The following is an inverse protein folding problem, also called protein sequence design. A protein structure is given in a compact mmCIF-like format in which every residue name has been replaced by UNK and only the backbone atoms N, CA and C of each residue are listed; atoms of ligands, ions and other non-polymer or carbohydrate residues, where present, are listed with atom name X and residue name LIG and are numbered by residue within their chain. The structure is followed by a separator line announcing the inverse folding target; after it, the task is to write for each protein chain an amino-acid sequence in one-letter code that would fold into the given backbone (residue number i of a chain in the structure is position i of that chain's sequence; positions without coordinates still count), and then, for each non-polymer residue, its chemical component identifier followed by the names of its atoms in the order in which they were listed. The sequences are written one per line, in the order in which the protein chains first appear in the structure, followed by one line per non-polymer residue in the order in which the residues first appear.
data_IF_574076328939
#
_entry.id   IF_574076328939
#
_cell.length_a   1.000
_cell.length_b   1.000
_cell.length_c   1.000
_cell.angle_alpha   90.00
_cell.angle_beta   90.00
_cell.angle_gamma   90.00
#
_symmetry.space_group_name_H-M   'P 1'
#
loop_
_entity.id
_entity.type
_entity.pdbx_description
1 polymer ?
#
# COMPACT_ATOMS: atom_id res chain seq x y z
N UNK A 1 -7.70 13.09 7.73
CA UNK A 1 -7.98 13.46 7.02
C UNK A 1 -6.99 13.68 5.36
N UNK A 2 -6.73 12.57 4.64
CA UNK A 2 -6.07 13.15 3.50
C UNK A 2 -6.86 14.14 2.21
N UNK A 3 -6.40 15.10 2.32
CA UNK A 3 -7.26 16.01 0.89
C UNK A 3 -6.40 15.60 -0.72
N UNK A 4 -7.15 14.40 -1.08
CA UNK A 4 -6.43 13.77 -2.30
C UNK A 4 -7.38 14.23 -3.43
N UNK A 5 -7.40 14.47 -4.81
CA UNK A 5 -7.13 14.68 -5.82
C UNK A 5 -6.64 13.66 -7.19
N UNK A 6 -7.60 12.94 -7.12
CA UNK A 6 -6.98 11.99 -8.38
C UNK A 6 -8.13 11.75 -9.93
N UNK A 7 -7.95 11.34 -10.61
CA UNK A 7 -8.21 11.01 -11.67
C UNK A 7 -9.22 9.72 -11.68
N UNK A 8 -10.43 9.62 -12.37
CA UNK A 8 -11.43 7.84 -12.07
C UNK A 8 -10.18 6.86 -12.71
N UNK A 9 -9.09 6.70 -13.68
CA UNK A 9 -8.36 6.00 -13.73
C UNK A 9 -7.66 5.17 -13.15
N UNK A 10 -7.44 6.02 -11.85
CA UNK A 10 -6.16 5.60 -10.54
C UNK A 10 -7.01 4.32 -9.86
N UNK A 11 -8.49 4.25 -9.52
CA UNK A 11 -8.88 3.65 -8.82
C UNK A 11 -8.49 2.11 -9.06
N UNK A 12 -8.11 1.61 -9.68
CA UNK A 12 -7.48 0.02 -9.30
C UNK A 12 -6.37 -0.18 -8.75
N UNK A 13 -5.63 0.81 -8.64
CA UNK A 13 -4.18 1.17 -7.90
C UNK A 13 -3.80 1.72 -6.67
N UNK A 14 -5.39 2.36 -6.42
CA UNK A 14 -5.67 3.64 -4.50
C UNK A 14 -6.89 2.89 -4.03
N UNK A 15 -6.08 0.79 -3.74
CA UNK A 15 -6.58 0.47 -2.48
C UNK A 15 -5.86 0.62 -1.19
N UNK A 16 -6.75 1.20 -0.04
CA UNK A 16 -6.18 1.31 0.63
C UNK A 16 -6.33 -0.06 1.56
N UNK A 17 -4.73 -0.64 2.36
CA UNK A 17 -4.54 -1.84 2.67
C UNK A 17 -5.69 -2.04 3.90
N UNK A 18 -6.30 -3.31 4.26
CA UNK A 18 -7.19 -3.94 5.75
C UNK A 18 -6.36 -3.40 6.81
N UNK A 19 -6.80 -2.56 7.27
CA UNK A 19 -6.67 -2.32 8.03
C UNK A 19 -6.74 -2.79 9.39
N UNK A 20 -5.86 -2.61 10.96
CA UNK A 20 -5.80 -2.72 12.09
C UNK A 20 -6.19 -4.70 12.12
N UNK A 21 -5.38 -5.27 10.92
CA UNK A 21 -5.04 -7.00 10.73
C UNK A 21 -4.09 -7.02 11.74
N UNK A 22 -4.08 -7.92 12.79
CA UNK A 22 -2.85 -8.32 13.55
C UNK A 22 -2.18 -7.41 14.13
N UNK A 23 -3.11 -6.52 14.72
CA UNK A 23 -2.07 -5.45 15.40
C UNK A 23 -1.69 -4.71 14.74
N UNK A 24 -1.26 -4.22 13.24
CA UNK A 24 -0.70 -3.67 12.84
C UNK A 24 -1.43 -2.56 12.66
N UNK A 25 -1.65 -1.33 12.89
CA UNK A 25 -2.38 -0.14 12.30
C UNK A 25 -1.54 0.92 11.50
N UNK A 26 -2.45 2.11 11.11
CA UNK A 26 -1.38 2.96 10.10
C UNK A 26 -0.39 3.10 9.00
N UNK A 27 -0.55 1.60 8.47
CA UNK A 27 0.78 1.67 7.32
C UNK A 27 -0.21 1.17 6.12
N UNK A 28 -1.28 1.18 5.67
CA UNK A 28 -1.94 1.11 5.08
C UNK A 28 -2.31 1.70 3.90
N UNK A 29 -2.42 3.84 4.38
CA UNK A 29 -2.64 4.53 3.15
C UNK A 29 -0.89 4.81 2.37
N UNK A 30 0.25 4.40 3.70
CA UNK A 30 1.21 4.69 2.93
C UNK A 30 1.70 3.65 2.02
N UNK A 31 1.46 2.13 2.28
CA UNK A 31 1.38 1.36 1.23
C UNK A 31 0.63 1.59 -0.23
N UNK A 32 -0.71 2.14 0.28
CA UNK A 32 -1.43 2.53 -1.17
C UNK A 32 -0.71 3.29 -1.86
N UNK A 33 -0.30 4.86 -1.31
CA UNK A 33 0.32 5.41 -2.40
C UNK A 33 1.64 5.15 -2.39
N UNK A 34 2.72 4.18 -2.45
CA UNK A 34 3.67 3.89 -2.61
C UNK A 34 3.05 2.92 -4.15
N UNK A 35 2.50 1.83 -3.66
CA UNK A 35 2.47 1.39 -4.76
C UNK A 35 1.44 2.14 -5.96
N UNK A 36 0.73 2.87 -5.93
CA UNK A 36 -0.05 3.84 -6.72
C UNK A 36 1.06 4.49 -6.88
N UNK A 37 2.45 5.29 -6.44
CA UNK A 37 3.29 6.23 -7.09
C UNK A 37 4.39 5.28 -7.81
N UNK A 38 4.62 3.86 -7.87
CA UNK A 38 5.09 2.67 -8.81
C UNK A 38 4.73 3.00 -10.01
N UNK A 39 3.12 2.50 -10.17
CA UNK A 39 2.12 2.38 -10.75
C UNK A 39 2.12 3.49 -11.95
N UNK A 40 2.00 4.60 -11.02
CA UNK A 40 1.68 6.06 -11.70
C UNK A 40 2.89 6.47 -12.67
N UNK A 41 4.14 6.12 -12.43
CA UNK A 41 5.65 6.39 -12.66
C UNK A 41 5.71 5.55 -14.46
N UNK A 42 5.44 4.34 -13.63
CA UNK A 42 5.46 3.14 -14.85
C UNK A 42 4.80 3.63 -16.23
N UNK A 43 3.29 4.31 -15.74
CA UNK A 43 2.32 4.75 -16.91
C UNK A 43 2.60 6.41 -17.69
N UNK A 44 4.07 6.78 -16.97
CA UNK A 44 4.20 8.31 -17.09
C UNK A 44 3.52 8.91 -16.64
N UNK A 45 2.46 8.44 -16.10
CA UNK A 45 1.52 9.77 -14.72
C UNK A 45 2.53 10.22 -13.83
N UNK A 46 1.99 11.34 -13.02
CA UNK A 46 2.88 12.00 -12.17
C UNK A 46 1.72 12.24 -10.98
N UNK A 47 2.57 11.89 -9.83
CA UNK A 47 2.18 12.11 -8.61
C UNK A 47 2.45 14.12 -7.82
N UNK A 48 1.81 14.50 -7.33
CA UNK A 48 2.13 16.09 -7.31
C UNK A 48 1.91 16.09 -5.91
N UNK A 49 2.61 16.76 -4.93
CA UNK A 49 2.56 16.87 -3.24
C UNK A 49 2.41 18.26 -3.28
N UNK A 50 1.67 18.86 -2.46
CA UNK A 50 1.47 19.98 -1.71
C UNK A 50 1.79 20.52 -0.42
N UNK A 51 2.46 21.37 0.35
CA UNK A 51 2.83 21.87 1.65
C UNK A 51 1.44 21.70 2.52
N UNK A 52 1.28 21.40 3.49
CA UNK A 52 0.48 21.30 4.07
C UNK A 52 -0.76 22.84 4.63
N UNK A 53 -2.28 22.42 4.35
CA UNK A 53 -2.70 23.38 3.88
C UNK A 53 -3.64 23.92 5.19
N UNK A 54 -3.56 22.73 6.11
CA UNK A 54 -4.47 22.42 7.28
C UNK A 54 -3.95 22.34 8.90
N UNK A 55 -3.89 22.81 10.29
CA UNK A 55 -3.25 22.43 11.17
C UNK A 55 -4.41 21.30 11.87
N UNK A 56 -4.02 20.16 11.67
CA UNK A 56 -4.50 18.84 12.30
C UNK A 56 -4.20 19.04 14.02
N UNK A 57 -5.16 19.57 14.62
CA UNK A 57 -4.77 19.77 16.38
C UNK A 57 -5.39 17.98 16.46
N UNK A 58 -3.83 17.59 16.08
CA UNK A 58 -4.01 15.67 17.33
C UNK A 58 -4.53 15.66 18.60
N UNK A 59 -5.33 14.93 18.81
CA UNK A 59 -5.99 14.37 19.85
C UNK A 59 -4.67 14.07 20.82
N UNK A 60 -4.51 14.02 22.33
CA UNK A 60 -3.56 13.42 22.97
C UNK A 60 -3.70 11.90 23.24
N UNK A 61 -2.56 11.34 23.08
CA UNK A 61 -2.61 9.79 22.92
C UNK A 61 -1.47 9.36 23.53
N UNK A 62 -1.84 8.20 23.80
CA UNK A 62 -0.28 6.91 24.71
C UNK A 62 0.79 7.07 23.06
N UNK A 63 1.76 7.53 23.52
CA UNK A 63 3.04 7.47 23.04
C UNK A 63 3.24 6.06 22.71
N UNK A 64 3.43 5.00 23.88
CA UNK A 64 4.24 4.11 23.69
C UNK A 64 3.14 3.07 23.59
N UNK A 65 1.65 2.91 23.49
CA UNK A 65 0.87 2.51 22.27
C UNK A 65 0.67 2.35 21.23
N UNK A 66 0.97 3.63 20.66
CA UNK A 66 0.93 3.64 19.51
C UNK A 66 2.18 3.21 19.01
N UNK A 67 3.11 3.69 19.81
CA UNK A 67 4.78 2.58 18.74
C UNK A 67 4.50 1.57 19.14
N UNK A 68 3.70 0.31 19.87
CA UNK A 68 3.40 -0.80 20.02
C UNK A 68 2.83 -1.57 18.62
N UNK A 69 1.69 -1.01 18.29
CA UNK A 69 0.98 -1.02 17.17
C UNK A 69 1.53 -0.66 15.72
N UNK A 70 2.53 0.31 16.26
CA UNK A 70 3.17 0.72 14.98
C UNK A 70 4.41 -0.19 14.48
N UNK A 71 5.38 -0.93 15.47
CA UNK A 71 6.25 -1.63 15.41
C UNK A 71 6.34 -2.47 14.28
N UNK A 72 5.48 -3.45 13.93
CA UNK A 72 4.85 -4.72 13.10
C UNK A 72 5.73 -4.04 11.74
N UNK A 73 4.68 -2.93 11.63
CA UNK A 73 4.84 -2.27 10.49
C UNK A 73 5.67 -1.14 10.12
N UNK A 74 6.91 -0.80 10.94
CA UNK A 74 7.94 0.08 10.74
C UNK A 74 8.75 -1.50 10.29
N UNK A 75 8.65 -2.96 11.05
CA UNK A 75 9.40 -3.85 10.28
C UNK A 75 9.02 -4.04 9.17
N UNK A 76 7.89 -4.61 9.01
CA UNK A 76 7.28 -4.56 7.19
C UNK A 76 8.08 -3.37 6.61
N UNK A 77 7.81 -2.54 6.63
CA UNK A 77 8.18 -1.25 5.85
C UNK A 77 9.92 -0.99 5.06
N UNK A 78 10.13 -1.52 6.52
CA UNK A 78 11.87 -1.49 6.08
C UNK A 78 12.14 -2.58 5.01
N UNK A 79 11.65 -3.59 4.28
CA UNK A 79 11.62 -4.25 3.31
C UNK A 79 10.55 -4.13 1.81
N UNK A 80 9.56 -4.07 2.74
CA UNK A 80 8.16 -3.88 1.85
C UNK A 80 8.37 -2.76 0.32
N UNK A 81 9.14 -1.94 0.97
CA UNK A 81 9.07 -0.30 -0.40
C UNK A 81 10.39 -0.96 -0.99
N UNK A 82 11.39 -1.31 -0.80
CA UNK A 82 12.56 -1.79 -2.12
C UNK A 82 11.69 -2.89 -2.50
N UNK A 83 11.17 -4.04 -2.15
CA UNK A 83 10.38 -4.92 -2.92
C UNK A 83 9.67 -4.22 -4.25
N UNK A 84 9.32 -2.97 -3.91
CA UNK A 84 7.98 -2.27 -4.75
C UNK A 84 8.89 -1.77 -5.85
N UNK A 85 10.08 -0.94 -5.27
CA UNK A 85 11.02 0.03 -6.13
C UNK A 85 11.75 -0.96 -6.95
N UNK A 86 12.20 -2.39 -6.65
CA UNK A 86 12.73 -3.44 -7.48
C UNK A 86 11.82 -3.83 -8.41
N UNK A 87 10.43 -4.32 -7.83
CA UNK A 87 9.60 -5.14 -8.68
C UNK A 87 9.71 -4.41 -10.13
N UNK A 88 9.57 -5.12 -11.61
CA UNK A 88 9.19 -4.92 -12.57
C UNK A 88 8.00 -4.94 -12.87
N UNK A 89 7.55 -3.95 -13.18
CA UNK A 89 5.95 -4.58 -13.55
C UNK A 89 5.44 -4.02 -14.67
N UNK A 90 4.16 -4.63 -15.18
CA UNK A 90 4.26 -4.31 -16.86
C UNK A 90 2.52 -4.24 -16.79
N UNK A 91 1.68 -3.83 -17.72
CA UNK A 91 0.82 -3.06 -18.42
C UNK A 91 0.76 -1.50 -18.68
N UNK A 92 -0.59 -1.41 -19.56
CA UNK A 92 -0.91 -0.29 -20.39
C UNK A 92 -2.05 0.31 -19.14
N UNK A 93 -2.50 -0.18 -18.44
CA UNK A 93 -3.55 0.52 -17.32
C UNK A 93 -3.34 0.49 -16.40
N UNK A 94 -4.20 1.14 -15.06
CA UNK A 94 -3.82 0.93 -13.70
C UNK A 94 -4.37 -0.23 -13.16
N UNK A 95 -5.39 -1.31 -13.92
CA UNK A 95 -5.98 -1.93 -13.74
C UNK A 95 -4.36 -3.54 -13.99
N UNK A 96 -3.96 -3.57 -14.95
CA UNK A 96 -3.35 -4.09 -15.96
C UNK A 96 -1.30 -3.73 -14.90
N UNK A 97 -1.07 -3.07 -14.63
CA UNK A 97 0.08 -2.67 -13.65
C UNK A 97 -0.33 -2.92 -11.94
N UNK A 98 -1.50 -2.80 -11.68
CA UNK A 98 -1.42 -2.87 -10.58
C UNK A 98 -1.72 -4.50 -10.33
N UNK A 99 -1.96 -5.34 -11.17
CA UNK A 99 -1.92 -6.92 -11.05
C UNK A 99 -0.77 -7.20 -11.24
N UNK A 100 0.07 -6.98 -12.33
CA UNK A 100 1.42 -6.87 -12.22
C UNK A 100 2.14 -6.82 -11.14
N UNK A 101 2.06 -5.79 -10.24
CA UNK A 101 2.44 -5.66 -9.38
C UNK A 101 2.16 -6.81 -8.37
N UNK A 102 1.19 -6.89 -7.65
CA UNK A 102 0.15 -8.11 -6.80
C UNK A 102 0.82 -9.03 -7.03
N UNK A 103 1.49 -9.89 -8.47
CA UNK A 103 2.03 -10.81 -9.00
C UNK A 103 3.26 -11.18 -8.18
N UNK A 104 4.22 -9.94 -8.77
CA UNK A 104 5.45 -9.72 -7.93
C UNK A 104 5.81 -9.65 -6.61
N UNK A 105 4.74 -9.01 -5.92
CA UNK A 105 4.38 -9.39 -4.44
C UNK A 105 4.19 -10.23 -3.88
N UNK A 106 4.08 -11.03 -4.54
CA UNK A 106 3.40 -12.58 -3.96
C UNK A 106 4.59 -13.49 -4.47
N UNK A 107 5.54 -13.21 -5.30
CA UNK A 107 6.36 -14.29 -6.08
C UNK A 107 7.87 -13.86 -4.34
N UNK A 108 7.98 -12.34 -4.33
CA UNK A 108 9.02 -11.94 -3.54
C UNK A 108 9.06 -11.83 -1.76
N UNK A 109 7.41 -11.68 -1.43
CA UNK A 109 6.75 -11.49 -0.23
C UNK A 109 7.43 -13.32 0.52
N UNK A 110 7.37 -14.29 0.03
CA UNK A 110 7.67 -15.78 0.71
C UNK A 110 9.02 -15.62 1.37
N UNK A 111 9.65 -15.62 0.26
CA UNK A 111 11.50 -15.35 0.59
C UNK A 111 12.04 -14.11 1.30
N UNK A 112 11.47 -12.46 1.32
CA UNK A 112 11.69 -11.84 1.84
C UNK A 112 11.82 -11.32 3.33
N UNK A 113 10.61 -12.26 3.89
CA UNK A 113 10.11 -11.97 5.65
C UNK A 113 10.31 -13.27 5.61
N UNK A 114 10.71 -13.10 6.97
CA UNK A 114 11.25 -14.67 8.09
C UNK A 114 10.32 -14.84 8.96
N UNK A 115 9.88 -13.91 9.54
CA UNK A 115 8.55 -13.85 10.96
C UNK A 115 7.50 -13.99 9.99
N UNK A 116 6.92 -15.57 10.73
CA UNK A 116 5.73 -16.09 9.85
C UNK A 116 4.36 -14.84 10.32
N UNK A 117 4.02 -14.33 10.73
CA UNK A 117 3.56 -13.22 11.25
C UNK A 117 3.32 -12.08 10.15
N UNK A 118 4.46 -11.81 9.98
CA UNK A 118 4.37 -10.68 8.81
C UNK A 118 4.60 -11.37 7.48
N UNK A 119 4.61 -12.68 6.61
CA UNK A 119 4.14 -13.31 6.01
C UNK A 119 3.02 -13.30 5.99
N UNK A 120 2.22 -13.87 6.72
CA UNK A 120 0.33 -14.00 6.83
C UNK A 120 -0.49 -12.79 6.58
N UNK A 121 0.27 -11.91 7.48
CA UNK A 121 -0.59 -10.32 7.26
C UNK A 121 -0.27 -9.68 5.74
N UNK A 122 0.88 -9.73 5.50
CA UNK A 122 1.03 -9.76 3.59
C UNK A 122 0.42 -10.30 2.63
N UNK A 123 0.55 -11.47 3.29
CA UNK A 123 -0.28 -12.90 2.23
C UNK A 123 -1.37 -12.28 2.28
N UNK A 124 -2.45 -11.91 3.29
CA UNK A 124 -3.84 -11.22 3.37
C UNK A 124 -4.13 -10.18 2.55
N UNK A 125 -2.99 -9.39 2.75
CA UNK A 125 -2.90 -8.03 2.03
C UNK A 125 -3.50 -8.42 0.25
N UNK A 126 -2.42 -8.72 0.13
CA UNK A 126 -2.15 -9.28 -1.39
C UNK A 126 -3.73 -10.19 -1.75
N UNK A 127 -3.87 -11.03 -1.03
CA UNK A 127 -5.42 -11.56 -1.26
C UNK A 127 -6.85 -10.93 -1.75
N UNK A 128 -6.81 -9.70 -0.26
CA UNK A 128 -7.76 -8.51 -0.57
C UNK A 128 -7.05 -7.33 -1.88
N UNK A 129 -6.04 -7.12 -2.02
CA UNK A 129 -5.77 -6.24 -3.46
C UNK A 129 -6.36 -6.86 -4.58
N UNK A 130 -5.97 -8.60 -5.00
CA UNK A 130 -6.77 -9.07 -5.55
C UNK A 130 -8.05 -9.17 -5.64
N UNK A 131 -8.79 -9.18 -4.54
CA UNK A 131 -10.31 -8.73 -4.60
C UNK A 131 -11.03 -8.05 -4.99
N UNK A 132 -10.34 -6.66 -4.73
CA UNK A 132 -10.30 -5.16 -5.19
C UNK A 132 -10.58 -4.93 -6.20
N UNK A 133 -9.94 -5.29 -7.28
CA UNK A 133 -9.50 -5.44 -8.83
C UNK A 133 -10.79 -6.56 -8.95
N UNK A 134 -11.06 -7.57 -8.84
CA UNK A 134 -12.31 -8.74 -8.81
C UNK A 134 -13.35 -7.64 -8.59
N UNK A 135 -13.62 -7.38 -7.70
CA UNK A 135 -14.70 -5.82 -8.17
C UNK A 135 -15.01 -4.38 -8.31
N UNK A 136 -13.54 -4.17 -9.06
CA UNK A 136 -13.86 -3.01 -9.83
C UNK A 136 -14.49 -3.27 -11.07
N UNK A 137 -13.63 -4.59 -11.77
CA UNK A 137 -14.04 -4.98 -13.24
C UNK A 137 -15.75 -5.22 -12.93
N UNK A 138 -16.12 -5.66 -12.12
CA UNK A 138 -17.96 -5.15 -12.16
C UNK A 138 -18.37 -3.65 -12.10
N UNK A 139 -17.92 -3.19 -11.98
CA UNK A 139 -18.21 -1.59 -12.24
C UNK A 139 -18.03 -0.68 -13.19
#
# INVERSE_FOLDING_TARGET
MMNTAFRPKIIPAFYQLYMNFMGVDRFDDIWSGLFLKKIADHLGDGVSLGGPAVYHARRPRDVFRDLKCEMDGLAINEKLWRIVEESEIEGKTYWDAYNSLIEELAARIPEAFRNPDHKRFLETQIEKMRLWLKIIDKI
#
